data_IF_016971490434
#
_entry.id   IF_016971490434
#
_cell.length_a   1.000
_cell.length_b   1.000
_cell.length_c   1.000
_cell.angle_alpha   90.00
_cell.angle_beta   90.00
_cell.angle_gamma   90.00
#
_symmetry.space_group_name_H-M   'P 1'
#
loop_
_entity.id
_entity.type
_entity.pdbx_description
1 polymer ?
#
# COMPACT_ATOMS: atom_id res chain seq x y z
N UNK A 1 12.48 11.48 -16.31
CA UNK A 1 12.43 11.69 -14.71
C UNK A 1 10.83 11.89 -14.60
N UNK A 2 9.96 10.70 -14.52
CA UNK A 2 8.54 10.44 -14.01
C UNK A 2 8.16 10.94 -12.69
N UNK A 3 7.85 12.10 -12.21
CA UNK A 3 7.12 12.49 -11.02
C UNK A 3 6.78 11.00 -10.77
N UNK A 4 6.39 10.38 -10.20
CA UNK A 4 5.39 9.56 -9.37
C UNK A 4 4.59 10.88 -8.36
N UNK A 5 3.66 10.87 -9.31
CA UNK A 5 2.67 11.57 -8.02
C UNK A 5 1.94 10.70 -7.52
N UNK A 6 2.59 10.43 -6.18
CA UNK A 6 1.70 9.45 -5.40
C UNK A 6 0.50 10.50 -5.08
N UNK A 7 -0.55 10.10 -5.29
CA UNK A 7 -1.82 10.68 -5.35
C UNK A 7 -2.36 10.34 -4.14
N UNK A 8 -2.24 11.45 -3.10
CA UNK A 8 -2.62 10.99 -1.37
C UNK A 8 -4.02 11.28 -1.57
N UNK A 9 -5.06 10.67 -2.43
CA UNK A 9 -6.24 10.82 -2.83
C UNK A 9 -6.84 9.95 -2.17
N UNK A 10 -6.78 8.55 -2.55
CA UNK A 10 -6.56 7.44 -1.40
C UNK A 10 -7.30 7.35 -0.04
N UNK A 11 -6.98 8.58 0.67
CA UNK A 11 -7.07 8.54 2.15
C UNK A 11 -7.90 9.01 2.74
N UNK A 12 -9.16 8.73 2.08
CA UNK A 12 -10.66 8.89 2.49
C UNK A 12 -11.33 7.89 3.20
N UNK A 13 -10.73 7.13 4.21
CA UNK A 13 -11.76 6.10 4.83
C UNK A 13 -11.49 5.43 6.01
N UNK A 14 -11.75 6.52 6.64
CA UNK A 14 -12.25 6.39 8.33
C UNK A 14 -11.69 5.32 8.83
N UNK A 15 -11.05 6.10 9.83
CA UNK A 15 -10.05 5.22 11.04
C UNK A 15 -9.05 5.88 11.92
N UNK A 16 -9.34 6.70 12.67
CA UNK A 16 -8.53 7.04 14.30
C UNK A 16 -6.57 7.46 13.60
N UNK A 17 -6.01 8.75 13.02
CA UNK A 17 -4.78 8.96 12.83
C UNK A 17 -4.01 8.17 14.41
N UNK A 18 -3.15 7.13 13.40
CA UNK A 18 -1.94 6.89 13.69
C UNK A 18 -0.77 7.49 13.54
N UNK A 19 -0.94 9.29 13.61
CA UNK A 19 0.23 9.92 13.71
C UNK A 19 1.24 9.26 14.35
N UNK A 20 1.99 8.33 14.14
CA UNK A 20 3.14 7.77 15.28
C UNK A 20 4.03 7.28 14.98
N UNK A 21 4.02 6.75 13.36
CA UNK A 21 5.34 6.02 12.95
C UNK A 21 5.98 6.67 11.77
N UNK A 22 7.41 7.08 12.23
CA UNK A 22 8.10 8.05 11.32
C UNK A 22 7.70 7.48 9.75
N UNK A 23 8.74 8.25 8.64
CA UNK A 23 8.47 8.22 7.31
C UNK A 23 8.52 6.18 6.74
N UNK A 24 9.39 5.34 7.53
CA UNK A 24 9.00 4.02 7.20
C UNK A 24 7.16 3.71 7.55
N UNK A 25 6.61 3.90 8.27
CA UNK A 25 5.56 3.30 8.84
C UNK A 25 4.30 3.98 8.09
N UNK A 26 4.62 5.64 7.45
CA UNK A 26 3.37 5.96 6.32
C UNK A 26 3.65 5.45 5.00
N UNK A 27 5.33 4.96 4.43
CA UNK A 27 5.51 4.26 3.67
C UNK A 27 4.52 2.94 3.44
N UNK A 28 4.96 2.34 4.64
CA UNK A 28 4.40 0.99 4.88
C UNK A 28 2.96 0.95 4.80
N UNK A 29 2.23 1.92 5.27
CA UNK A 29 0.50 1.94 4.61
C UNK A 29 0.25 2.39 3.56
N UNK A 30 0.83 3.14 3.01
CA UNK A 30 0.54 3.24 1.77
C UNK A 30 1.02 1.89 0.68
N UNK A 31 2.39 1.28 1.14
CA UNK A 31 2.42 -0.28 0.52
C UNK A 31 1.29 -1.28 0.63
N UNK A 32 0.90 -1.39 2.00
CA UNK A 32 -0.57 -1.90 2.43
C UNK A 32 -2.08 -1.60 1.73
N UNK A 33 -1.99 -0.41 1.69
CA UNK A 33 -3.29 0.31 0.68
C UNK A 33 -3.22 -0.21 -1.22
N UNK A 34 -1.81 -0.54 -1.04
CA UNK A 34 -2.07 -0.82 -2.51
C UNK A 34 -1.83 -2.00 -2.82
N UNK A 35 -1.27 -2.95 -1.69
CA UNK A 35 -1.42 -4.53 -2.24
C UNK A 35 -3.05 -5.00 -1.70
N UNK A 36 -4.13 -4.36 -0.95
CA UNK A 36 -5.08 -4.61 -0.52
C UNK A 36 -5.83 -4.47 -1.66
N UNK A 37 -5.76 -3.21 -2.58
CA UNK A 37 -6.47 -2.45 -3.44
C UNK A 37 -6.17 -3.25 -4.69
N UNK A 38 -4.74 -4.39 -5.04
CA UNK A 38 -4.82 -4.92 -6.10
C UNK A 38 -5.37 -6.05 -6.13
N UNK A 39 -5.04 -6.55 -4.62
CA UNK A 39 -6.29 -8.09 -4.78
C UNK A 39 -7.99 -8.02 -4.81
N UNK A 40 -8.12 -6.84 -4.35
CA UNK A 40 -9.97 -6.58 -4.61
C UNK A 40 -9.91 -6.37 -6.17
N UNK A 41 -8.75 -5.74 -6.53
CA UNK A 41 -8.88 -5.43 -8.21
C UNK A 41 -8.75 -6.90 -8.72
N UNK A 42 -8.50 -8.06 -8.31
CA UNK A 42 -7.85 -9.13 -9.09
C UNK A 42 -6.54 -9.91 -9.13
N UNK A 43 -5.79 -8.73 -8.55
CA UNK A 43 -4.51 -9.35 -8.90
C UNK A 43 -3.89 -11.09 -7.52
N UNK A 44 -3.42 -12.03 -8.31
CA UNK A 44 -3.23 -12.92 -7.62
C UNK A 44 -2.04 -12.83 -6.18
N UNK A 45 -1.86 -13.53 -5.44
CA UNK A 45 -1.53 -13.40 -4.05
C UNK A 45 -0.01 -12.77 -4.72
N UNK A 46 0.81 -13.71 -5.56
CA UNK A 46 2.06 -13.60 -6.39
C UNK A 46 2.31 -12.30 -6.57
N UNK A 47 0.82 -11.43 -7.15
CA UNK A 47 1.34 -10.72 -8.14
C UNK A 47 1.63 -9.53 -6.76
N UNK A 48 0.41 -9.61 -5.69
CA UNK A 48 0.25 -8.50 -5.17
C UNK A 48 1.67 -8.48 -4.27
N UNK A 49 2.10 -9.65 -4.19
CA UNK A 49 3.77 -10.45 -3.13
C UNK A 49 4.85 -9.42 -3.90
N UNK A 50 4.46 -9.72 -5.00
CA UNK A 50 5.93 -8.56 -6.09
C UNK A 50 5.39 -6.94 -5.87
N UNK A 51 4.22 -6.79 -5.50
CA UNK A 51 4.26 -5.03 -5.84
C UNK A 51 4.42 -4.65 -4.15
N UNK A 52 4.36 -5.48 -2.94
CA UNK A 52 4.45 -5.26 -1.61
C UNK A 52 6.73 -5.12 -1.76
N UNK A 53 6.65 -6.12 -2.54
CA UNK A 53 8.56 -6.01 -2.48
C UNK A 53 8.95 -4.76 -3.51
N UNK A 54 8.52 -4.76 -3.93
CA UNK A 54 8.72 -3.36 -5.15
C UNK A 54 8.57 -1.95 -4.33
N UNK A 55 7.39 -1.86 -3.67
CA UNK A 55 7.46 -0.78 -2.89
C UNK A 55 7.84 -0.67 -1.06
N UNK A 56 8.46 -1.80 -1.23
CA UNK A 56 9.25 -1.85 -0.04
C UNK A 56 10.87 -1.37 -0.37
N UNK A 57 11.32 -1.29 -1.13
CA UNK A 57 12.31 -1.70 -1.69
C UNK A 57 12.72 -0.03 -2.11
N UNK A 58 11.92 0.76 -2.74
CA UNK A 58 11.77 2.17 -3.11
C UNK A 58 11.53 2.95 -1.87
N UNK A 59 10.98 2.36 -1.00
CA UNK A 59 10.65 2.84 0.45
C UNK A 59 12.39 2.61 1.16
N UNK A 60 12.76 1.39 0.93
CA UNK A 60 13.98 1.47 1.60
C UNK A 60 15.22 2.03 0.77
N UNK A 61 14.92 3.17 -0.14
CA UNK A 61 16.30 4.06 -0.87
C UNK A 61 15.87 5.09 -0.16
N UNK A 62 14.80 5.60 0.11
CA UNK A 62 14.77 6.46 1.03
C UNK A 62 14.86 7.09 2.89
N UNK A 63 14.42 5.80 2.94
CA UNK A 63 13.62 5.59 4.86
C UNK A 63 15.02 4.59 5.56
N UNK A 64 15.49 3.75 4.51
CA UNK A 64 16.35 2.34 4.54
C UNK A 64 17.45 2.69 5.95
N UNK A 65 17.71 4.12 5.96
CA UNK A 65 19.43 4.43 6.95
C UNK A 65 18.04 4.40 8.61
N UNK A 66 16.55 5.03 8.70
CA UNK A 66 16.00 4.87 9.71
C UNK A 66 15.90 3.75 10.45
N UNK A 67 16.55 3.67 11.96
CA UNK A 67 16.37 2.67 12.99
C UNK A 67 14.74 1.64 13.07
N UNK A 68 15.07 0.62 12.49
CA UNK A 68 13.82 0.12 12.61
C UNK A 68 13.08 0.24 11.59
N UNK A 69 13.46 0.88 10.21
CA UNK A 69 12.70 0.64 9.02
C UNK A 69 11.73 -0.33 8.89
N UNK A 70 12.38 -1.65 8.51
CA UNK A 70 11.90 -3.06 8.09
C UNK A 70 10.88 -3.45 9.01
N UNK A 71 10.63 -3.13 10.42
CA UNK A 71 9.93 -3.57 11.10
C UNK A 71 8.89 -2.86 11.20
N UNK A 72 8.92 -1.30 11.57
CA UNK A 72 7.90 0.02 11.18
C UNK A 72 7.38 -0.54 9.62
N UNK A 73 7.50 -0.32 8.58
CA UNK A 73 7.28 -0.94 7.62
C UNK A 73 6.29 -2.26 7.15
N UNK A 74 6.71 -2.89 7.73
CA UNK A 74 6.20 -4.18 7.46
C UNK A 74 4.97 -4.42 8.39
N UNK A 75 5.12 -3.88 9.45
CA UNK A 75 4.18 -3.46 10.51
C UNK A 75 2.92 -2.56 10.44
N UNK A 76 2.83 -1.81 9.49
CA UNK A 76 2.35 -0.65 9.06
C UNK A 76 1.64 -1.36 7.42
N UNK A 77 2.01 -1.82 6.88
CA UNK A 77 1.96 -2.59 5.62
C UNK A 77 1.16 -3.97 5.71
N UNK A 78 1.18 -4.35 6.57
CA UNK A 78 0.59 -5.33 7.03
C UNK A 78 -1.00 -5.31 7.58
N UNK A 79 -0.61 -4.07 8.56
CA UNK A 79 -1.88 -3.56 9.39
C UNK A 79 -3.29 -3.07 8.16
N UNK A 80 -2.67 -2.22 7.38
CA UNK A 80 -3.19 -1.27 6.20
C UNK A 80 -3.99 -2.09 4.98
N UNK A 81 -2.96 -3.41 4.36
CA UNK A 81 -3.73 -4.82 3.78
C UNK A 81 -4.65 -4.98 4.64
N UNK A 82 -4.79 -5.84 5.40
CA UNK A 82 -5.85 -6.48 6.14
C UNK A 82 -6.79 -5.43 6.28
N UNK A 83 -6.95 -3.96 6.77
CA UNK A 83 -7.86 -3.61 6.98
C UNK A 83 -8.96 -3.06 5.50
N UNK A 84 -8.26 -2.78 4.65
CA UNK A 84 -8.38 -2.69 2.97
C UNK A 84 -9.32 -4.01 2.67
N UNK A 85 -8.46 -5.12 2.56
CA UNK A 85 -8.63 -6.16 2.22
C UNK A 85 -10.06 -6.74 2.99
N UNK A 86 -10.11 -6.70 4.07
CA UNK A 86 -11.52 -6.63 4.92
C UNK A 86 -12.51 -5.92 4.62
N UNK A 87 -12.56 -4.72 4.34
CA UNK A 87 -13.42 -3.68 4.53
C UNK A 87 -14.22 -3.55 2.72
N UNK A 88 -12.91 -4.27 1.94
CA UNK A 88 -13.52 -4.94 0.28
C UNK A 88 -14.47 -5.84 0.58
N UNK A 89 -13.96 -7.22 1.39
CA UNK A 89 -15.04 -8.49 1.40
C UNK A 89 -16.18 -7.77 2.19
N UNK A 90 -16.52 -7.51 3.14
CA UNK A 90 -17.38 -6.84 3.67
C UNK A 90 -18.18 -5.87 2.59
N UNK A 91 -18.10 -5.39 1.77
CA UNK A 91 -18.82 -4.58 0.44
C UNK A 91 -18.54 -3.07 1.18
N UNK A 92 -17.77 -2.63 2.18
CA UNK A 92 -17.78 -1.27 2.61
C UNK A 92 -16.89 -0.66 1.97
N UNK A 93 -16.03 -1.12 1.16
CA UNK A 93 -15.39 -0.67 -0.06
C UNK A 93 -15.27 -1.11 -1.61
N UNK A 94 -14.77 -0.16 -2.33
CA UNK A 94 -14.54 -0.95 -3.67
C UNK A 94 -13.85 -0.02 -4.24
N UNK A 95 -12.30 -0.60 -4.73
CA UNK A 95 -11.25 0.37 -5.38
C UNK A 95 -12.05 0.98 -6.51
N UNK A 96 -11.63 2.24 -7.43
CA UNK A 96 -11.90 2.71 -8.94
C UNK A 96 -11.54 2.01 -10.03
N UNK A 97 -12.64 2.03 -10.71
CA UNK A 97 -11.69 1.57 -12.20
C UNK A 97 -10.68 1.76 -12.13
N UNK A 98 -10.19 3.17 -12.07
CA UNK A 98 -8.90 3.99 -12.52
C UNK A 98 -7.89 3.29 -11.57
N UNK A 99 -8.08 2.99 -10.03
CA UNK A 99 -7.04 2.75 -9.36
C UNK A 99 -6.94 1.30 -9.33
N UNK A 100 -7.92 0.28 -9.84
CA UNK A 100 -7.80 -0.60 -10.98
C UNK A 100 -6.68 -1.08 -11.72
N UNK A 101 -6.99 -0.15 -12.78
CA UNK A 101 -6.45 0.01 -14.09
C UNK A 101 -5.07 0.26 -13.77
N UNK A 102 -4.52 1.24 -12.93
CA UNK A 102 -3.31 1.19 -12.59
C UNK A 102 -2.55 0.43 -11.84
N UNK A 103 -3.16 -0.33 -10.76
CA UNK A 103 -2.63 -1.31 -9.76
C UNK A 103 -1.97 -2.32 -11.04
N UNK A 104 -3.07 -2.65 -11.60
CA UNK A 104 -3.01 -4.22 -12.46
C UNK A 104 -2.14 -3.89 -13.56
N UNK A 105 -1.58 -2.53 -14.08
CA UNK A 105 -0.76 -2.73 -14.75
C UNK A 105 1.26 -2.43 -14.10
N UNK A 106 0.76 -2.12 -12.93
CA UNK A 106 2.21 -2.40 -11.98
C UNK A 106 2.10 -3.73 -11.93
N UNK A 107 1.13 -4.83 -11.29
CA UNK A 107 1.53 -6.19 -11.05
C UNK A 107 2.15 -6.58 -12.08
N UNK A 108 1.57 -6.22 -13.64
CA UNK A 108 1.78 -7.25 -15.07
C UNK A 108 3.18 -6.64 -15.18
N UNK A 109 3.75 -5.37 -15.03
CA UNK A 109 4.95 -4.93 -15.10
C UNK A 109 6.26 -5.59 -14.59
#
# INVERSE_FOLDING_TARGET
MTKLVITSALLIGSGTAVAQGGGAAQFGALGGTHAGNALACGATPEQAAKLRASHKAQAKTVFGAEAGFDQAYDTAEAQTQKKITDAWKKGQYKPTSEVCNELMKQVRS
#
